data_IF_696508329931
#
_entry.id   IF_696508329931
#
_cell.length_a   1.000
_cell.length_b   1.000
_cell.length_c   1.000
_cell.angle_alpha   90.00
_cell.angle_beta   90.00
_cell.angle_gamma   90.00
#
_symmetry.space_group_name_H-M   'P 1'
#
loop_
_entity.id
_entity.type
_entity.pdbx_description
1 polymer ?
#
# COMPACT_ATOMS: atom_id res chain seq x y z
N UNK A 1 45.38 26.27 8.33
CA UNK A 1 44.22 26.52 7.76
C UNK A 1 42.84 25.98 8.02
N UNK A 2 42.32 26.74 8.89
CA UNK A 2 41.07 26.55 9.89
C UNK A 2 39.89 27.01 9.16
N UNK A 3 38.74 26.36 8.90
CA UNK A 3 37.31 26.92 8.69
C UNK A 3 36.56 26.26 9.45
N UNK A 4 35.71 26.91 10.60
CA UNK A 4 35.02 27.73 10.44
C UNK A 4 33.53 27.35 10.31
N UNK A 5 32.90 26.46 11.43
CA UNK A 5 31.12 26.49 11.62
C UNK A 5 30.89 27.77 12.20
N UNK A 6 30.31 28.75 12.03
CA UNK A 6 29.75 29.69 12.91
C UNK A 6 28.52 29.36 13.63
N UNK A 7 28.52 29.54 14.57
CA UNK A 7 27.05 29.28 15.54
C UNK A 7 26.73 30.46 15.79
N UNK A 8 25.69 31.17 14.97
CA UNK A 8 24.71 32.30 14.94
C UNK A 8 23.17 32.01 15.08
N UNK A 9 22.91 32.61 16.48
CA UNK A 9 23.01 33.15 17.96
C UNK A 9 22.04 32.68 19.08
N UNK A 10 22.74 32.99 19.94
CA UNK A 10 21.78 33.60 21.40
C UNK A 10 21.02 34.30 20.69
N UNK A 11 19.61 34.17 21.73
CA UNK A 11 19.04 34.19 23.15
C UNK A 11 19.02 34.76 23.64
N UNK A 12 17.49 34.78 24.42
CA UNK A 12 16.67 35.66 25.88
C UNK A 12 16.32 34.83 26.45
N UNK A 13 16.32 34.20 27.20
CA UNK A 13 16.02 33.47 28.86
C UNK A 13 14.89 34.52 29.08
N UNK A 14 14.29 33.53 29.67
CA UNK A 14 13.93 34.11 31.01
C UNK A 14 12.24 34.04 31.26
N UNK A 15 11.80 33.03 32.55
CA UNK A 15 10.75 33.34 33.10
C UNK A 15 10.60 34.52 33.86
N UNK A 16 9.39 35.31 34.16
CA UNK A 16 9.06 35.89 35.03
C UNK A 16 9.41 37.18 35.89
N UNK A 17 9.24 38.61 35.96
CA UNK A 17 8.36 39.21 36.98
C UNK A 17 7.20 39.66 36.21
N UNK A 18 6.33 40.22 37.33
CA UNK A 18 4.92 40.40 37.54
C UNK A 18 4.93 42.05 37.27
N UNK A 19 3.75 42.72 37.02
CA UNK A 19 2.55 43.98 37.22
C UNK A 19 3.36 45.58 37.12
N UNK A 20 2.83 46.21 36.30
CA UNK A 20 2.07 46.86 36.24
C UNK A 20 1.14 48.00 35.77
N UNK A 21 -0.01 47.98 34.85
CA UNK A 21 -0.73 49.54 34.34
C UNK A 21 -0.60 49.93 33.13
N UNK A 22 -1.10 49.52 32.12
CA UNK A 22 -1.59 50.28 30.82
C UNK A 22 -3.05 50.39 30.86
N UNK A 23 -3.69 51.40 30.84
CA UNK A 23 -5.08 51.00 30.45
C UNK A 23 -5.71 50.64 29.10
N UNK A 24 -7.01 49.53 28.68
CA UNK A 24 -7.90 49.05 28.21
C UNK A 24 -7.61 50.08 26.69
N UNK A 25 -7.75 49.73 25.36
CA UNK A 25 -8.92 49.69 24.54
C UNK A 25 -9.42 48.44 23.99
N UNK A 26 -10.09 47.85 23.64
CA UNK A 26 -11.29 46.86 23.44
C UNK A 26 -10.83 46.11 21.86
N UNK A 27 -10.30 45.90 21.11
CA UNK A 27 -10.04 45.48 19.83
C UNK A 27 -10.78 43.72 19.64
N UNK A 28 -11.97 43.58 19.69
CA UNK A 28 -11.61 41.72 19.11
C UNK A 28 -11.07 41.37 18.33
N UNK A 29 -10.27 40.30 18.11
CA UNK A 29 -9.85 40.13 16.81
C UNK A 29 -10.80 39.16 16.47
N UNK A 30 -11.38 39.88 15.19
CA UNK A 30 -12.30 39.48 13.71
C UNK A 30 -11.55 37.79 13.48
N UNK A 31 -11.82 36.93 14.27
CA UNK A 31 -11.07 35.91 13.40
C UNK A 31 -12.34 35.52 12.46
N UNK A 32 -11.41 36.27 11.31
CA UNK A 32 -12.17 35.68 9.47
C UNK A 32 -11.64 34.22 9.86
N UNK A 33 -12.44 33.19 9.76
CA UNK A 33 -11.81 31.77 9.49
C UNK A 33 -12.44 32.23 7.98
N UNK A 34 -11.15 32.29 7.27
CA UNK A 34 -11.04 32.35 5.67
C UNK A 34 -11.18 30.29 5.66
N UNK A 35 -12.34 29.61 5.51
CA UNK A 35 -11.83 28.45 5.07
C UNK A 35 -10.62 28.43 4.11
N UNK A 36 -9.32 27.95 4.99
CA UNK A 36 -8.23 27.27 3.92
C UNK A 36 -8.86 26.41 2.73
N UNK A 37 -8.80 27.10 1.80
CA UNK A 37 -9.29 26.24 0.64
C UNK A 37 -8.09 25.02 0.19
N UNK A 38 -7.69 24.15 1.53
CA UNK A 38 -7.10 23.13 1.60
C UNK A 38 -7.43 22.39 0.06
N UNK A 39 -6.14 22.49 -0.93
CA UNK A 39 -6.40 21.26 -2.41
C UNK A 39 -6.53 19.89 -1.84
N UNK A 40 -7.48 19.63 -1.59
CA UNK A 40 -8.37 18.43 -1.23
C UNK A 40 -8.03 17.82 -2.25
N UNK A 41 -6.63 16.84 -2.36
CA UNK A 41 -6.93 15.84 -3.68
C UNK A 41 -7.97 15.04 -2.70
N UNK A 42 -9.25 15.05 -3.50
CA UNK A 42 -10.25 13.90 -3.88
C UNK A 42 -9.77 13.09 -4.33
N UNK A 43 -9.36 11.75 -3.50
CA UNK A 43 -9.01 10.18 -4.06
C UNK A 43 -10.70 9.52 -4.26
N UNK A 44 -10.60 9.86 -5.34
CA UNK A 44 -12.12 9.44 -5.93
C UNK A 44 -12.37 8.04 -5.16
N UNK A 45 -13.18 7.04 -4.75
CA UNK A 45 -13.44 5.94 -4.14
C UNK A 45 -13.03 5.24 -4.82
N UNK A 46 -13.50 4.93 -6.20
CA UNK A 46 -13.32 4.83 -7.33
C UNK A 46 -11.33 4.25 -7.54
N UNK A 47 -10.24 5.26 -7.51
CA UNK A 47 -9.15 5.03 -6.88
C UNK A 47 -8.61 3.81 -5.94
N UNK A 48 -9.19 3.76 -4.94
CA UNK A 48 -8.81 3.51 -3.66
C UNK A 48 -9.27 1.89 -3.91
N UNK A 49 -10.35 1.66 -4.22
CA UNK A 49 -11.19 0.62 -4.69
C UNK A 49 -10.26 -0.37 -5.80
N UNK A 50 -9.71 0.82 -6.74
CA UNK A 50 -8.73 -0.20 -7.76
C UNK A 50 -7.29 -0.64 -7.30
N UNK A 51 -7.19 0.12 -6.35
CA UNK A 51 -5.49 -0.01 -5.28
C UNK A 51 -5.44 -1.59 -4.71
N UNK A 52 -6.89 -1.37 -3.65
CA UNK A 52 -7.00 -2.69 -3.23
C UNK A 52 -7.25 -4.07 -3.95
N UNK A 53 -7.95 -4.13 -5.09
CA UNK A 53 -8.15 -5.47 -6.07
C UNK A 53 -6.60 -5.09 -6.46
N UNK A 54 -5.82 -4.77 -7.00
CA UNK A 54 -4.43 -4.52 -7.39
C UNK A 54 -3.65 -5.50 -6.19
N UNK A 55 -3.59 -4.84 -5.02
CA UNK A 55 -3.24 -5.48 -3.84
C UNK A 55 -3.34 -6.53 -3.83
N UNK A 56 -4.64 -7.20 -3.70
CA UNK A 56 -5.61 -8.39 -3.44
C UNK A 56 -4.91 -9.20 -4.38
N UNK A 57 -4.72 -8.97 -6.02
CA UNK A 57 -4.58 -9.44 -7.14
C UNK A 57 -2.72 -9.97 -6.87
N UNK A 58 -2.20 -8.99 -6.53
CA UNK A 58 -0.32 -8.99 -6.28
C UNK A 58 -0.56 -10.29 -5.34
N UNK A 59 -1.01 -10.20 -3.73
CA UNK A 59 -0.79 -10.83 -2.67
C UNK A 59 -1.35 -12.48 -3.34
N UNK A 60 -2.37 -12.43 -4.36
CA UNK A 60 -2.58 -14.37 -4.61
C UNK A 60 -1.63 -14.81 -5.51
N UNK A 61 -1.07 -13.47 -6.70
CA UNK A 61 0.03 -14.12 -7.14
C UNK A 61 1.31 -14.72 -6.09
N UNK A 62 1.65 -13.85 -5.12
CA UNK A 62 2.61 -14.10 -4.61
C UNK A 62 2.65 -15.32 -3.73
N UNK A 63 1.39 -15.69 -3.30
CA UNK A 63 0.88 -16.57 -2.44
C UNK A 63 1.17 -18.43 -3.40
N UNK A 64 0.89 -17.51 -4.80
CA UNK A 64 1.03 -18.64 -5.74
C UNK A 64 2.17 -19.36 -6.00
N UNK A 65 2.85 -17.91 -5.85
CA UNK A 65 4.60 -18.64 -6.36
C UNK A 65 4.87 -18.86 -4.96
N UNK A 66 5.25 -18.80 -3.85
CA UNK A 66 5.44 -19.24 -2.58
C UNK A 66 5.00 -21.12 -2.56
N UNK A 67 3.82 -21.41 -2.91
CA UNK A 67 2.98 -22.59 -3.12
C UNK A 67 4.33 -23.61 -3.69
N UNK A 68 4.80 -22.92 -5.10
CA UNK A 68 5.10 -23.36 -6.23
C UNK A 68 6.83 -23.79 -5.45
N UNK A 69 7.46 -22.50 -4.60
CA UNK A 69 8.70 -22.91 -3.71
C UNK A 69 8.49 -23.86 -3.06
N UNK A 70 7.84 -24.03 -2.55
CA UNK A 70 7.71 -25.16 -1.53
C UNK A 70 7.34 -26.12 -2.21
N UNK A 71 7.21 -26.43 -3.58
CA UNK A 71 6.79 -27.64 -4.14
C UNK A 71 8.63 -28.15 -4.96
N UNK A 72 9.11 -26.88 -4.89
CA UNK A 72 10.79 -26.92 -5.22
C UNK A 72 11.12 -27.69 -4.67
N UNK A 73 11.06 -27.03 -3.31
CA UNK A 73 11.53 -27.86 -2.23
C UNK A 73 11.44 -28.94 -2.02
N UNK A 74 10.56 -29.33 -1.80
CA UNK A 74 10.00 -31.01 -1.86
C UNK A 74 10.91 -31.78 -3.21
N UNK A 75 10.59 -31.04 -4.31
CA UNK A 75 11.53 -32.18 -5.43
C UNK A 75 12.80 -31.94 -5.01
N UNK A 76 13.38 -30.47 -4.33
CA UNK A 76 15.00 -30.84 -4.32
C UNK A 76 15.38 -31.53 -2.98
N UNK A 77 14.48 -32.31 -1.84
CA UNK A 77 14.37 -33.25 -0.99
C UNK A 77 14.29 -34.40 -1.68
N UNK A 78 13.27 -34.68 -2.81
CA UNK A 78 13.27 -36.01 -3.68
C UNK A 78 14.92 -36.28 -4.57
N UNK A 79 15.61 -35.41 -5.28
CA UNK A 79 16.29 -35.41 -5.78
C UNK A 79 17.65 -35.59 -5.04
N UNK A 80 17.53 -35.54 -3.61
CA UNK A 80 18.90 -35.25 -2.80
C UNK A 80 18.27 -37.06 -1.95
N UNK A 81 16.89 -37.54 -2.40
CA UNK A 81 17.31 -38.95 -1.79
C UNK A 81 17.33 -40.47 -3.03
N UNK A 82 16.90 -39.70 -4.33
CA UNK A 82 17.21 -40.28 -5.54
C UNK A 82 19.11 -40.57 -5.69
N UNK A 83 19.66 -39.22 -5.56
CA UNK A 83 21.38 -39.46 -5.41
C UNK A 83 21.84 -40.58 -4.56
N UNK A 84 21.25 -39.83 -3.45
CA UNK A 84 21.78 -41.02 -1.96
C UNK A 84 21.40 -42.81 -2.22
N UNK A 85 20.22 -42.91 -2.82
CA UNK A 85 19.94 -44.26 -3.84
C UNK A 85 20.32 -44.99 -4.88
N UNK A 86 20.90 -44.08 -5.49
CA UNK A 86 21.21 -44.23 -7.13
C UNK A 86 20.65 -44.58 -7.85
N UNK A 87 19.07 -43.89 -7.64
CA UNK A 87 17.94 -44.20 -8.68
C UNK A 87 17.38 -42.96 -9.13
N UNK A 88 18.29 -43.28 -10.72
CA UNK A 88 17.77 -42.28 -11.85
C UNK A 88 16.64 -41.94 -12.13
N UNK A 89 15.69 -43.13 -12.42
CA UNK A 89 13.80 -43.23 -12.44
C UNK A 89 13.11 -42.09 -11.51
N UNK A 90 14.08 -42.63 -9.89
CA UNK A 90 13.20 -41.42 -9.08
C UNK A 90 13.71 -40.05 -9.17
N UNK A 91 14.57 -39.80 -10.11
CA UNK A 91 15.31 -38.39 -10.34
C UNK A 91 14.60 -38.12 -11.17
N UNK A 92 14.66 -38.65 -12.03
CA UNK A 92 13.52 -38.41 -13.53
C UNK A 92 12.01 -37.84 -13.46
N UNK A 93 11.60 -38.80 -12.69
CA UNK A 93 10.27 -38.60 -12.07
C UNK A 93 9.79 -37.69 -11.48
N UNK A 94 10.71 -37.14 -10.45
CA UNK A 94 10.76 -35.90 -9.45
C UNK A 94 11.10 -34.74 -10.82
N UNK A 95 12.06 -34.53 -11.23
CA UNK A 95 11.74 -33.41 -12.14
C UNK A 95 11.01 -33.47 -13.24
N UNK A 96 10.83 -34.33 -14.01
CA UNK A 96 9.55 -34.20 -14.73
C UNK A 96 8.10 -33.99 -13.83
N UNK A 97 7.81 -34.30 -13.05
CA UNK A 97 6.19 -34.00 -11.86
C UNK A 97 6.75 -33.08 -11.77
N UNK A 98 7.58 -32.25 -11.32
CA UNK A 98 7.71 -30.93 -10.95
C UNK A 98 8.13 -29.66 -12.11
N UNK A 99 8.64 -29.62 -13.44
CA UNK A 99 8.38 -29.59 -14.98
C UNK A 99 7.41 -29.26 -14.82
N UNK A 100 6.38 -30.53 -15.32
CA UNK A 100 4.66 -30.12 -15.50
C UNK A 100 3.93 -29.53 -14.68
N UNK A 101 4.14 -29.23 -13.48
CA UNK A 101 3.12 -28.96 -12.72
C UNK A 101 3.91 -27.13 -12.49
N UNK A 102 5.01 -26.58 -12.91
CA UNK A 102 5.78 -25.44 -12.61
C UNK A 102 4.89 -25.02 -14.33
N UNK A 103 5.00 -25.75 -15.39
CA UNK A 103 4.85 -25.54 -16.69
C UNK A 103 2.53 -25.24 -16.56
N UNK A 104 1.98 -25.79 -16.01
CA UNK A 104 1.03 -25.95 -15.85
C UNK A 104 0.64 -24.29 -14.64
N UNK A 105 1.40 -23.71 -13.85
CA UNK A 105 1.23 -22.98 -13.34
C UNK A 105 1.77 -21.82 -14.48
N UNK A 106 2.37 -21.76 -14.87
CA UNK A 106 3.05 -20.79 -16.14
C UNK A 106 1.95 -20.42 -17.06
N UNK A 107 1.74 -21.47 -17.72
CA UNK A 107 0.18 -21.71 -18.44
C UNK A 107 -1.00 -20.98 -17.83
N UNK A 108 -1.10 -21.01 -16.22
CA UNK A 108 -2.12 -20.10 -15.26
C UNK A 108 -2.02 -18.93 -15.48
N UNK A 109 -1.12 -18.21 -15.92
CA UNK A 109 -0.44 -17.10 -15.49
C UNK A 109 0.73 -16.64 -14.55
N UNK A 110 0.70 -17.42 -13.67
CA UNK A 110 1.79 -17.30 -12.93
C UNK A 110 3.23 -16.62 -13.64
N UNK A 111 3.10 -15.65 -13.87
CA UNK A 111 4.37 -14.91 -14.47
C UNK A 111 5.64 -15.03 -13.15
N UNK A 112 5.44 -14.69 -12.04
CA UNK A 112 6.58 -14.37 -10.56
C UNK A 112 7.29 -15.72 -10.66
N UNK A 113 6.85 -16.97 -10.64
CA UNK A 113 7.17 -18.46 -10.59
C UNK A 113 8.69 -18.44 -12.04
N UNK A 114 8.34 -17.79 -13.25
CA UNK A 114 9.22 -17.21 -14.59
C UNK A 114 9.97 -16.68 -14.32
N UNK A 115 10.51 -15.67 -13.74
CA UNK A 115 10.99 -14.62 -13.24
C UNK A 115 10.45 -13.42 -13.93
N UNK A 116 9.48 -13.28 -13.85
CA UNK A 116 8.65 -12.32 -14.25
C UNK A 116 8.40 -11.19 -13.07
N UNK A 117 8.12 -10.02 -13.67
CA UNK A 117 7.67 -9.53 -12.34
C UNK A 117 6.55 -8.47 -12.12
N UNK A 118 5.50 -8.41 -11.27
CA UNK A 118 3.97 -7.87 -11.42
C UNK A 118 3.93 -6.63 -10.53
N UNK A 119 3.86 -5.66 -11.10
CA UNK A 119 3.35 -4.11 -10.60
C UNK A 119 1.94 -3.89 -10.48
N UNK A 120 2.28 -4.27 -8.65
CA UNK A 120 0.84 -2.88 -7.84
C UNK A 120 0.69 -2.38 -7.36
N UNK A 121 -0.15 -1.88 -8.52
CA UNK A 121 -0.98 -0.15 -7.44
C UNK A 121 -1.21 0.04 -5.97
N UNK A 122 -0.66 0.15 -5.49
CA UNK A 122 -0.64 -0.25 -4.00
C UNK A 122 -1.11 1.25 -3.71
N UNK A 123 -1.19 2.38 -3.64
CA UNK A 123 -1.80 3.43 -3.47
C UNK A 123 -1.74 4.57 -4.42
N UNK A 124 -2.81 5.07 -4.66
CA UNK A 124 -3.52 5.87 -5.70
C UNK A 124 -2.78 7.50 -5.51
N UNK A 125 -2.09 7.54 -7.09
CA UNK A 125 -1.27 8.45 -7.60
C UNK A 125 0.11 8.09 -7.31
N UNK A 126 0.36 7.33 -6.69
CA UNK A 126 1.80 6.71 -6.25
C UNK A 126 2.52 5.91 -8.00
N UNK A 127 3.57 5.79 -7.59
CA UNK A 127 4.39 5.15 -8.21
C UNK A 127 3.89 2.94 -7.71
N UNK A 128 3.64 2.48 -8.62
CA UNK A 128 3.28 1.08 -8.69
C UNK A 128 4.93 -0.15 -7.73
N UNK A 129 4.00 -0.61 -6.86
CA UNK A 129 5.34 -1.76 -6.37
C UNK A 129 5.36 -2.60 -7.18
N UNK A 130 6.29 -2.74 -7.26
CA UNK A 130 7.45 -3.68 -8.34
C UNK A 130 7.46 -5.15 -7.29
N UNK A 131 6.80 -6.24 -7.93
CA UNK A 131 7.29 -7.51 -7.12
C UNK A 131 8.45 -8.40 -7.97
N UNK A 132 9.55 -8.75 -7.45
CA UNK A 132 10.22 -9.27 -8.60
C UNK A 132 10.05 -10.66 -8.32
N UNK A 133 9.76 -11.28 -9.79
CA UNK A 133 9.32 -12.96 -9.54
C UNK A 133 11.04 -13.81 -9.31
N UNK A 134 10.73 -14.81 -8.78
CA UNK A 134 12.08 -16.24 -9.23
C UNK A 134 11.73 -17.02 -10.18
N UNK A 135 12.37 -17.31 -10.68
CA UNK A 135 13.17 -18.08 -12.02
C UNK A 135 13.01 -19.79 -11.41
N UNK A 136 12.02 -20.49 -11.90
CA UNK A 136 12.02 -21.84 -10.75
C UNK A 136 12.11 -22.85 -11.93
N UNK A 137 12.43 -22.20 -13.44
CA UNK A 137 12.41 -23.10 -14.71
C UNK A 137 13.93 -24.06 -14.21
N UNK A 138 13.90 -25.47 -14.40
CA UNK A 138 14.59 -26.44 -14.83
C UNK A 138 15.32 -26.04 -15.60
N UNK A 139 16.65 -25.66 -16.52
CA UNK A 139 17.66 -25.41 -17.31
C UNK A 139 18.83 -26.23 -17.91
N UNK A 140 18.67 -26.84 -18.69
CA UNK A 140 19.59 -27.91 -19.03
C UNK A 140 21.04 -27.23 -18.58
N UNK A 141 21.34 -26.19 -18.81
CA UNK A 141 23.22 -25.41 -18.22
C UNK A 141 22.65 -24.11 -17.45
N UNK A 142 22.18 -24.75 -15.64
CA UNK A 142 21.94 -23.96 -14.91
C UNK A 142 23.22 -22.71 -14.87
N UNK A 143 23.20 -21.49 -14.98
CA UNK A 143 23.96 -20.55 -14.45
C UNK A 143 24.71 -20.22 -13.27
N UNK A 144 25.25 -19.56 -12.33
CA UNK A 144 25.82 -19.21 -11.17
C UNK A 144 24.46 -18.31 -10.71
N UNK A 145 23.61 -17.93 -11.40
CA UNK A 145 22.58 -16.90 -10.90
C UNK A 145 21.31 -17.44 -10.64
N UNK A 146 21.00 -18.60 -11.30
CA UNK A 146 19.92 -19.34 -10.94
C UNK A 146 19.57 -19.86 -10.11
N UNK A 147 18.35 -19.99 -9.30
CA UNK A 147 17.80 -20.30 -8.16
C UNK A 147 17.79 -21.65 -8.07
N UNK A 148 17.55 -22.46 -9.63
CA UNK A 148 17.58 -23.88 -9.68
C UNK A 148 18.88 -24.21 -10.10
N UNK A 149 19.99 -24.50 -9.34
CA UNK A 149 21.04 -24.96 -9.73
C UNK A 149 21.54 -26.66 -10.71
N UNK A 150 20.43 -27.13 -10.33
CA UNK A 150 19.77 -28.32 -10.76
C UNK A 150 19.48 -28.54 -12.13
N UNK A 151 20.02 -29.36 -13.08
CA UNK A 151 20.23 -29.41 -14.42
C UNK A 151 18.72 -30.24 -14.77
N UNK A 152 17.65 -29.81 -15.58
CA UNK A 152 17.02 -30.57 -16.20
C UNK A 152 17.38 -32.09 -16.95
N UNK A 153 18.33 -32.43 -16.89
CA UNK A 153 19.67 -33.66 -17.45
C UNK A 153 20.33 -34.03 -16.34
N UNK A 154 19.59 -33.88 -15.13
CA UNK A 154 20.78 -34.11 -14.17
C UNK A 154 20.68 -35.62 -14.31
N UNK A 155 22.42 -36.41 -13.82
CA UNK A 155 22.15 -37.30 -13.96
C UNK A 155 22.73 -37.99 -12.74
N UNK A 156 22.27 -39.43 -11.96
CA UNK A 156 22.49 -39.44 -10.20
C UNK A 156 23.87 -39.82 -10.40
N UNK A 157 24.77 -40.15 -11.55
CA UNK A 157 26.21 -40.27 -11.00
C UNK A 157 26.91 -38.82 -11.14
N UNK A 158 26.47 -37.79 -11.19
CA UNK A 158 27.03 -36.91 -11.32
C UNK A 158 27.52 -36.46 -9.66
N UNK A 159 28.99 -36.23 -9.74
CA UNK A 159 29.20 -35.66 -8.28
C UNK A 159 28.82 -34.50 -7.74
N UNK A 160 28.75 -33.54 -8.41
CA UNK A 160 28.15 -32.19 -8.53
C UNK A 160 26.89 -32.28 -8.15
N UNK A 161 25.84 -32.98 -8.40
CA UNK A 161 24.27 -33.06 -7.65
C UNK A 161 24.53 -32.35 -6.54
N UNK A 162 24.73 -33.56 -5.89
CA UNK A 162 24.28 -32.97 -4.38
C UNK A 162 25.15 -31.26 -3.90
N UNK A 163 25.88 -31.04 -4.40
CA UNK A 163 26.11 -29.70 -4.33
C UNK A 163 25.46 -28.65 -4.89
N UNK A 164 25.04 -28.97 -6.46
CA UNK A 164 24.07 -28.58 -6.96
C UNK A 164 22.50 -27.79 -5.95
N UNK A 165 21.29 -29.36 -5.56
CA UNK A 165 21.01 -29.11 -4.89
C UNK A 165 21.14 -28.51 -3.70
N UNK A 166 22.09 -27.88 -3.20
CA UNK A 166 22.79 -27.57 -1.86
C UNK A 166 22.65 -26.03 -1.97
N UNK A 167 23.06 -26.26 -2.85
CA UNK A 167 22.93 -24.10 -3.59
C UNK A 167 21.39 -23.92 -3.92
N UNK A 168 20.85 -25.01 -4.73
CA UNK A 168 19.75 -24.19 -4.85
C UNK A 168 18.51 -24.51 -3.78
N UNK A 169 18.57 -25.12 -3.01
CA UNK A 169 17.56 -24.81 -1.28
C UNK A 169 18.08 -23.30 -0.87
N UNK A 170 19.29 -22.83 -0.62
CA UNK A 170 20.24 -21.82 -0.27
C UNK A 170 19.62 -20.37 -1.01
N UNK A 171 19.75 -20.63 -2.18
CA UNK A 171 18.83 -19.56 -3.22
C UNK A 171 17.68 -19.26 -3.24
N UNK A 172 17.11 -20.87 -3.43
CA UNK A 172 15.25 -21.12 -3.12
C UNK A 172 15.05 -20.16 -1.46
N UNK A 173 15.77 -20.13 -0.53
CA UNK A 173 15.39 -19.78 1.03
C UNK A 173 15.44 -18.21 1.16
N UNK A 174 16.32 -17.79 -0.02
CA UNK A 174 16.73 -16.13 -0.51
C UNK A 174 15.23 -15.52 -1.19
N UNK A 175 15.12 -16.25 -2.42
CA UNK A 175 14.01 -16.11 -2.82
C UNK A 175 12.83 -16.23 -1.65
N UNK A 176 12.40 -17.05 -1.18
CA UNK A 176 10.94 -17.10 -0.68
C UNK A 176 11.19 -16.32 0.62
N UNK A 177 12.59 -15.47 1.03
CA UNK A 177 12.57 -14.37 2.13
C UNK A 177 12.19 -13.19 1.84
N UNK A 178 12.78 -12.67 0.34
CA UNK A 178 12.20 -11.57 -0.23
C UNK A 178 10.49 -11.73 -0.98
N UNK A 179 10.05 -12.69 -1.05
CA UNK A 179 8.72 -13.12 -1.60
C UNK A 179 8.15 -12.55 0.19
N UNK A 180 8.29 -13.04 0.87
CA UNK A 180 7.72 -12.86 1.98
C UNK A 180 7.79 -11.41 2.58
N UNK A 181 9.34 -10.56 2.16
CA UNK A 181 9.12 -9.27 2.38
C UNK A 181 8.41 -8.61 1.66
N UNK A 182 7.92 -8.77 0.09
CA UNK A 182 6.87 -8.18 -0.55
C UNK A 182 5.33 -8.64 -0.14
N UNK A 183 5.12 -9.49 0.56
CA UNK A 183 4.01 -10.07 1.41
C UNK A 183 4.20 -9.02 2.33
N UNK A 184 4.79 -8.82 3.40
CA UNK A 184 4.78 -8.05 4.34
C UNK A 184 4.47 -6.33 3.66
N UNK A 185 5.11 -5.75 3.00
CA UNK A 185 5.11 -4.84 2.41
C UNK A 185 3.57 -4.16 1.44
N UNK A 186 2.84 -5.36 0.83
CA UNK A 186 1.45 -5.47 0.34
C UNK A 186 0.86 -5.53 1.60
N UNK A 187 1.11 -5.76 2.40
CA UNK A 187 -0.02 -6.04 3.73
C UNK A 187 -0.24 -4.78 4.46
N UNK A 188 0.99 -4.04 4.43
CA UNK A 188 1.33 -2.48 5.26
C UNK A 188 0.65 -1.74 4.28
N UNK A 189 0.56 -1.69 3.07
CA UNK A 189 -0.26 -0.90 2.23
C UNK A 189 -1.74 -1.51 2.15
N UNK A 190 -2.37 -2.46 2.73
CA UNK A 190 -3.37 -2.69 2.93
C UNK A 190 -4.43 -2.26 3.91
N UNK A 191 -3.07 -2.13 5.00
CA UNK A 191 -3.42 -1.71 6.58
C UNK A 191 -3.77 0.20 6.01
N UNK A 192 -2.99 0.80 5.64
CA UNK A 192 -2.65 2.03 4.66
C UNK A 192 -3.97 2.35 4.15
N UNK A 193 -4.22 1.49 3.21
CA UNK A 193 -5.89 1.28 2.18
C UNK A 193 -6.82 1.39 3.30
N UNK A 194 -7.14 1.00 3.87
CA UNK A 194 -8.25 0.78 5.14
C UNK A 194 -8.18 1.77 6.03
N UNK A 195 -7.28 2.64 6.18
CA UNK A 195 -7.12 3.65 7.44
C UNK A 195 -7.75 4.86 6.63
N UNK A 196 -7.15 4.97 5.14
CA UNK A 196 -7.68 5.88 4.41
C UNK A 196 -9.06 5.75 4.04
N UNK A 197 -9.67 4.81 3.47
CA UNK A 197 -11.20 4.54 3.75
C UNK A 197 -11.86 5.31 4.85
N UNK A 198 -11.68 4.99 6.13
CA UNK A 198 -12.05 5.00 7.27
C UNK A 198 -12.25 6.49 7.94
N UNK A 199 -10.98 7.23 7.14
CA UNK A 199 -11.09 8.47 7.34
C UNK A 199 -11.57 9.33 6.25
N UNK A 200 -11.99 8.97 4.39
CA UNK A 200 -12.49 9.40 3.94
C UNK A 200 -14.09 9.40 3.90
N UNK A 201 -14.30 8.12 4.72
CA UNK A 201 -15.97 8.21 5.17
C UNK A 201 -16.66 8.93 6.35
N UNK A 202 -15.74 9.26 7.00
CA UNK A 202 -15.72 10.02 8.28
C UNK A 202 -16.05 11.77 7.71
N UNK A 203 -15.05 11.63 6.94
CA UNK A 203 -15.02 13.47 6.11
C UNK A 203 -16.25 13.35 5.73
N UNK A 204 -16.60 12.80 4.57
CA UNK A 204 -18.37 12.88 4.04
C UNK A 204 -19.22 12.56 4.73
N UNK A 205 -19.41 12.09 6.03
CA UNK A 205 -20.14 12.20 6.97
C UNK A 205 -20.39 13.84 7.35
N UNK A 206 -19.17 13.82 7.93
CA UNK A 206 -18.94 15.40 8.35
C UNK A 206 -19.27 16.41 8.17
N UNK A 207 -19.32 16.29 5.91
CA UNK A 207 -19.44 17.53 4.95
C UNK A 207 -21.09 17.12 5.31
N UNK A 208 -21.65 16.22 4.69
CA UNK A 208 -22.95 16.00 4.37
C UNK A 208 -23.76 16.65 6.22
N UNK A 209 -23.27 15.81 7.41
CA UNK A 209 -23.96 16.37 8.45
C UNK A 209 -23.91 18.20 8.36
N UNK A 210 -22.80 18.54 7.85
CA UNK A 210 -22.81 20.30 8.01
C UNK A 210 -24.02 20.69 6.66
N UNK A 211 -24.27 20.07 5.61
CA UNK A 211 -24.86 20.38 4.72
C UNK A 211 -26.49 20.20 5.18
N UNK A 212 -26.64 19.38 6.00
CA UNK A 212 -27.83 18.85 6.82
C UNK A 212 -28.15 20.13 7.48
N UNK A 213 -27.26 20.60 8.73
CA UNK A 213 -27.78 21.65 9.86
C UNK A 213 -27.64 22.74 8.99
N UNK A 214 -27.04 23.20 7.63
CA UNK A 214 -27.10 24.39 7.02
C UNK A 214 -28.67 24.07 6.31
N UNK A 215 -29.00 23.03 5.98
CA UNK A 215 -30.43 23.04 5.30
C UNK A 215 -31.55 23.53 6.44
N UNK A 216 -31.42 23.03 7.49
CA UNK A 216 -31.97 22.79 8.58
C UNK A 216 -31.95 24.08 9.40
N UNK A 217 -31.02 25.08 9.16
CA UNK A 217 -31.05 26.65 9.65
C UNK A 217 -31.67 27.30 8.58
N UNK A 218 -31.35 27.05 7.41
CA UNK A 218 -32.10 27.62 6.01
C UNK A 218 -33.64 27.50 5.85
N UNK A 219 -34.73 26.24 6.65
CA UNK A 219 -35.36 26.18 6.27
C UNK A 219 -35.86 26.75 7.92
N UNK A 220 -35.38 26.51 9.10
CA UNK A 220 -35.74 27.15 10.22
C UNK A 220 -35.52 28.76 9.92
N UNK A 221 -34.65 29.75 9.32
CA UNK A 221 -34.99 30.65 9.24
C UNK A 221 -36.26 31.50 7.84
N UNK A 222 -36.60 30.56 7.32
CA UNK A 222 -37.58 30.95 6.27
C UNK A 222 -39.02 29.93 7.12
N UNK A 223 -38.91 29.47 7.51
CA UNK A 223 -39.95 29.25 8.73
C UNK A 223 -40.42 30.28 9.90
N UNK A 224 -38.95 30.61 10.41
CA UNK A 224 -39.25 31.86 11.37
C UNK A 224 -39.46 33.11 10.94
N UNK A 225 -39.23 33.62 10.02
CA UNK A 225 -39.18 35.02 9.52
C UNK A 225 -39.22 35.96 8.18
N UNK A 226 -38.79 34.65 7.10
CA UNK A 226 -38.31 34.95 5.71
C UNK A 226 -39.43 35.46 5.15
N UNK A 227 -40.59 34.97 5.39
CA UNK A 227 -41.61 35.49 4.98
C UNK A 227 -43.01 36.61 5.81
N UNK A 228 -42.17 36.91 7.38
CA UNK A 228 -42.76 37.36 8.16
C UNK A 228 -41.97 38.85 8.12
N UNK A 229 -41.00 39.25 7.35
CA UNK A 229 -40.38 40.12 7.07
C UNK A 229 -40.50 40.98 5.88
N UNK A 230 -41.15 40.15 4.84
CA UNK A 230 -41.69 40.56 3.40
C UNK A 230 -42.79 41.05 3.91
N UNK A 231 -43.62 40.46 4.64
CA UNK A 231 -45.14 40.60 4.85
C UNK A 231 -45.76 41.76 6.31
N UNK A 232 -44.27 42.36 6.61
CA UNK A 232 -44.47 43.54 7.63
C UNK A 232 -44.32 44.66 7.14
N UNK A 233 -44.07 44.54 5.67
CA UNK A 233 -44.33 46.39 5.00
C UNK A 233 -44.82 46.85 4.27
N UNK A 234 -46.27 45.85 4.48
CA UNK A 234 -47.94 46.73 4.08
C UNK A 234 -47.81 47.39 5.41
N UNK A 235 -47.77 46.83 7.10
CA UNK A 235 -48.35 48.07 7.70
C UNK A 235 -47.74 49.25 7.64
N UNK A 236 -46.29 49.90 8.01
CA UNK A 236 -46.04 51.31 7.19
C UNK A 236 -46.63 51.72 6.28
N UNK A 237 -47.36 51.53 5.39
CA UNK A 237 -47.84 52.06 4.17
C UNK A 237 -49.54 52.48 5.48
N UNK A 238 -50.16 52.05 5.92
CA UNK A 238 -51.11 52.25 6.55
C UNK A 238 -51.14 53.39 8.08
N UNK A 239 -49.58 53.58 8.18
CA UNK A 239 -49.20 54.31 9.41
C UNK A 239 -49.17 55.94 9.05
N UNK A 240 -48.58 55.94 7.44
CA UNK A 240 -48.40 57.22 7.04
C UNK A 240 -49.74 57.90 6.49
N UNK A 241 -50.73 57.68 6.59
CA UNK A 241 -52.34 57.80 6.29
C UNK A 241 -52.67 58.37 7.62
N UNK A 242 -52.21 58.07 8.88
CA UNK A 242 -53.29 58.11 9.83
C UNK A 242 -52.78 58.90 10.82
N UNK A 243 -51.96 60.86 10.45
CA UNK A 243 -51.73 61.47 10.63
C UNK A 243 -52.65 62.69 10.66
#
# INVERSE_FOLDING_TARGET
>A
MVSSIMPGATGANALGVDQRMARANGAAPQRREMPTQGDSVELSGATLASSRESVRAGLAHVQEALALVHEAQAMLVQVQAAAKSGSQADLDAALSAFAERLEAAISRGATLVAGGSVSVQAEPGAAPVTIDGVDLRLKAEPGADDVMAVSSAAEVADAELPQAVQRSMEKLQDAMTRLLDSVRSLEAHQGFLGAAEAASVRSDLDADSARLLALQVRQGLEKAGGMAIANAEPQAVLTLFRA
#
